data_IF_605759133935
#
_entry.id   IF_605759133935
#
_cell.length_a   1.000
_cell.length_b   1.000
_cell.length_c   1.000
_cell.angle_alpha   90.00
_cell.angle_beta   90.00
_cell.angle_gamma   90.00
#
_symmetry.space_group_name_H-M   'P 1'
#
loop_
_entity.id
_entity.type
_entity.pdbx_description
1 polymer ?
#
# COMPACT_ATOMS: atom_id res chain seq x y z
N UNK A 1 -22.26 -12.94 -2.02
CA UNK A 1 -21.65 -13.26 -0.14
C UNK A 1 -19.86 -12.45 0.19
N UNK A 2 -20.45 -11.11 1.01
CA UNK A 2 -19.50 -10.44 0.68
C UNK A 2 -18.12 -10.90 1.42
N UNK A 3 -16.60 -10.96 1.13
CA UNK A 3 -15.76 -10.04 2.41
C UNK A 3 -15.18 -9.18 2.29
N UNK A 4 -15.72 -8.43 3.26
CA UNK A 4 -14.62 -7.11 3.66
C UNK A 4 -13.68 -7.31 4.80
N UNK A 5 -12.24 -7.07 4.11
CA UNK A 5 -11.26 -6.80 5.36
C UNK A 5 -11.03 -5.46 5.77
N UNK A 6 -11.44 -5.33 7.02
CA UNK A 6 -10.87 -3.85 7.84
C UNK A 6 -9.59 -4.56 8.12
N UNK A 7 -8.93 -3.46 7.86
CA UNK A 7 -7.79 -3.30 9.04
C UNK A 7 -7.62 -2.80 10.29
N UNK A 8 -8.07 -3.52 11.19
CA UNK A 8 -8.17 -3.36 12.88
C UNK A 8 -6.61 -3.73 13.48
N UNK A 9 -6.35 -2.70 14.01
CA UNK A 9 -5.09 -3.16 14.89
C UNK A 9 -6.05 -3.08 15.96
N UNK A 10 -6.33 -4.50 16.94
CA UNK A 10 -6.55 -4.35 18.30
C UNK A 10 -5.05 -5.27 18.98
N UNK A 11 -4.67 -4.41 20.04
CA UNK A 11 -3.70 -5.38 21.23
C UNK A 11 -4.28 -5.63 22.17
N UNK A 12 -4.24 -6.69 22.72
CA UNK A 12 -4.65 -7.41 24.11
C UNK A 12 -4.56 -8.88 24.27
N UNK A 13 -4.15 -9.55 25.17
CA UNK A 13 -4.37 -10.55 26.36
C UNK A 13 -4.40 -11.82 25.47
N UNK A 14 -2.92 -12.36 25.46
CA UNK A 14 -2.75 -13.86 25.78
C UNK A 14 -4.10 -14.95 26.23
N UNK A 15 -4.44 -15.88 25.96
CA UNK A 15 -4.39 -17.40 25.99
C UNK A 15 -3.39 -18.80 25.12
N UNK A 16 -3.06 -19.31 25.74
CA UNK A 16 -1.87 -20.19 25.36
C UNK A 16 -3.24 -21.26 24.55
N UNK A 17 -2.96 -21.65 23.36
CA UNK A 17 -3.38 -23.18 22.74
C UNK A 17 -2.14 -24.08 21.99
N UNK A 18 -1.53 -24.43 22.80
CA UNK A 18 -0.75 -25.98 21.88
C UNK A 18 -1.66 -26.58 21.38
N UNK A 19 -1.57 -26.29 20.07
CA UNK A 19 -1.72 -27.96 19.01
C UNK A 19 -0.67 -28.32 18.42
N UNK A 20 0.09 -29.28 19.08
CA UNK A 20 1.31 -29.82 17.99
C UNK A 20 0.49 -30.88 16.95
N UNK A 21 0.89 -30.24 15.75
CA UNK A 21 0.78 -31.30 14.72
C UNK A 21 2.08 -31.31 14.50
N UNK A 22 2.57 -32.41 14.72
CA UNK A 22 4.25 -32.85 13.62
C UNK A 22 4.07 -33.93 12.41
N UNK A 23 4.39 -32.93 11.28
CA UNK A 23 4.76 -33.85 10.30
C UNK A 23 5.73 -33.79 9.72
N UNK A 24 6.87 -34.82 10.01
CA UNK A 24 7.95 -35.63 9.75
C UNK A 24 8.34 -35.03 8.06
N UNK A 25 9.14 -34.31 7.85
CA UNK A 25 10.02 -34.48 6.73
C UNK A 25 10.74 -35.69 6.54
N UNK A 26 10.78 -36.36 5.41
CA UNK A 26 11.73 -37.33 5.55
C UNK A 26 12.81 -36.65 4.14
N UNK A 27 14.26 -37.04 4.86
CA UNK A 27 15.59 -36.32 3.85
C UNK A 27 15.48 -37.56 2.92
N UNK A 28 15.16 -37.22 1.56
CA UNK A 28 15.78 -38.09 0.93
C UNK A 28 17.31 -37.22 -0.26
N UNK A 29 17.94 -37.84 0.36
CA UNK A 29 19.22 -37.18 -0.29
C UNK A 29 19.34 -37.50 -2.18
N UNK A 30 19.35 -36.74 -2.97
CA UNK A 30 20.30 -37.24 -4.22
C UNK A 30 21.21 -35.93 -4.93
N UNK A 31 22.76 -36.35 -5.03
CA UNK A 31 23.59 -35.52 -5.76
C UNK A 31 22.91 -35.35 -7.51
N UNK A 32 23.37 -33.85 -7.39
CA UNK A 32 23.01 -33.94 -8.91
C UNK A 32 24.53 -33.57 -9.56
N UNK A 33 25.00 -34.68 -10.60
CA UNK A 33 25.97 -34.11 -11.76
C UNK A 33 25.05 -33.94 -13.25
N UNK A 34 25.46 -32.70 -14.15
CA UNK A 34 26.06 -32.27 -15.13
C UNK A 34 24.51 -32.77 -16.03
N UNK A 35 23.93 -32.35 -16.24
CA UNK A 35 23.11 -32.47 -18.12
C UNK A 35 23.69 -31.01 -18.74
N UNK A 36 23.95 -30.82 -20.16
CA UNK A 36 24.08 -29.81 -20.66
C UNK A 36 22.74 -29.70 -21.28
N UNK A 37 22.80 -28.45 -22.07
CA UNK A 37 20.92 -27.53 -22.46
C UNK A 37 20.67 -28.60 -24.05
N UNK A 38 19.51 -29.41 -24.05
CA UNK A 38 19.17 -29.33 -25.57
C UNK A 38 17.52 -28.52 -25.51
N UNK A 39 17.13 -28.68 -26.67
CA UNK A 39 15.91 -27.54 -27.26
C UNK A 39 14.54 -27.78 -27.06
N UNK A 40 13.89 -27.39 -27.01
CA UNK A 40 12.50 -26.77 -27.10
C UNK A 40 11.24 -28.08 -27.41
N UNK A 41 11.04 -28.80 -26.26
CA UNK A 41 9.77 -29.92 -26.54
C UNK A 41 9.13 -29.24 -25.96
N UNK A 42 7.89 -29.58 -25.86
CA UNK A 42 6.47 -29.25 -25.68
C UNK A 42 6.35 -29.96 -24.20
N UNK A 43 6.41 -28.81 -22.84
CA UNK A 43 6.65 -29.60 -22.02
C UNK A 43 5.48 -30.47 -21.87
N UNK A 44 5.91 -31.45 -20.72
CA UNK A 44 5.12 -32.37 -20.26
C UNK A 44 4.88 -32.06 -18.83
N UNK A 45 3.63 -32.68 -18.24
CA UNK A 45 3.08 -32.30 -17.44
C UNK A 45 3.83 -32.70 -15.70
N UNK A 46 4.32 -31.85 -14.59
CA UNK A 46 4.90 -32.04 -13.93
C UNK A 46 4.73 -33.56 -13.17
N UNK A 47 5.87 -34.62 -12.86
CA UNK A 47 5.70 -35.41 -11.98
C UNK A 47 4.11 -35.50 -10.85
N UNK A 48 3.77 -36.05 -10.93
CA UNK A 48 3.02 -35.85 -10.34
C UNK A 48 2.94 -35.55 -8.67
N UNK A 49 3.85 -35.85 -8.03
CA UNK A 49 4.46 -35.31 -7.15
C UNK A 49 4.55 -34.41 -6.61
N UNK A 50 4.91 -33.55 -8.03
CA UNK A 50 5.72 -31.76 -7.55
C UNK A 50 4.36 -31.20 -7.85
N UNK A 51 3.61 -31.79 -8.71
CA UNK A 51 2.11 -30.74 -8.69
C UNK A 51 0.90 -30.69 -7.24
N UNK A 52 1.26 -32.02 -6.62
CA UNK A 52 0.48 -32.06 -5.07
C UNK A 52 1.18 -31.59 -4.72
N UNK A 53 2.52 -31.61 -4.59
CA UNK A 53 3.40 -30.08 -3.35
C UNK A 53 3.12 -28.42 -3.97
N UNK A 54 2.77 -28.52 -5.48
CA UNK A 54 2.86 -27.42 -5.39
C UNK A 54 1.40 -26.65 -4.74
N UNK A 55 0.37 -27.66 -4.93
CA UNK A 55 -1.23 -27.31 -4.81
C UNK A 55 -1.08 -27.17 -3.06
N UNK A 56 -0.55 -28.26 -2.05
CA UNK A 56 -0.82 -28.29 -0.93
C UNK A 56 0.25 -26.74 -0.18
N UNK A 57 1.61 -26.58 -1.09
CA UNK A 57 1.95 -25.61 -0.17
C UNK A 57 1.06 -24.21 -0.78
N UNK A 58 0.56 -24.01 -1.85
CA UNK A 58 -0.61 -22.94 -2.43
C UNK A 58 -1.18 -22.51 -1.77
N UNK A 59 -2.06 -23.47 -0.61
CA UNK A 59 -3.36 -23.92 0.60
C UNK A 59 -2.74 -23.39 1.95
N UNK A 60 -1.31 -23.28 1.62
CA UNK A 60 -0.52 -23.11 2.85
C UNK A 60 -0.09 -21.30 2.41
N UNK A 61 0.06 -20.91 1.36
CA UNK A 61 0.31 -19.77 1.25
C UNK A 61 -0.81 -19.07 0.82
N UNK A 62 -1.66 -19.09 0.63
CA UNK A 62 -3.03 -18.60 0.88
C UNK A 62 -4.00 -18.10 1.91
N UNK A 63 -3.86 -18.99 3.12
CA UNK A 63 -3.64 -19.01 4.48
C UNK A 63 -2.31 -17.59 5.07
N UNK A 64 -1.58 -17.82 4.43
CA UNK A 64 -0.62 -16.99 4.90
C UNK A 64 -0.88 -15.42 4.49
N UNK A 65 -1.27 -15.37 3.08
CA UNK A 65 -2.00 -14.19 2.34
C UNK A 65 -3.23 -13.39 3.21
N UNK A 66 -3.74 -14.25 3.61
CA UNK A 66 -5.03 -14.17 4.38
C UNK A 66 -5.09 -13.27 5.84
N UNK A 67 -3.58 -13.83 6.51
CA UNK A 67 -3.41 -13.50 7.39
C UNK A 67 -2.49 -12.32 7.16
N UNK A 68 -2.71 -11.19 8.56
CA UNK A 68 -1.54 -10.20 8.45
C UNK A 68 -0.54 -10.90 8.99
N UNK A 69 0.54 -10.82 8.20
CA UNK A 69 1.86 -10.87 8.75
C UNK A 69 2.41 -10.31 10.03
N UNK A 70 2.51 -10.69 10.95
CA UNK A 70 3.18 -10.96 12.59
C UNK A 70 4.37 -10.24 12.70
N UNK A 71 5.81 -9.64 12.99
CA UNK A 71 6.93 -9.34 13.30
C UNK A 71 7.45 -10.68 13.66
N UNK A 72 6.63 -11.26 15.26
CA UNK A 72 6.62 -12.36 16.04
C UNK A 72 7.28 -13.65 14.75
N UNK A 73 6.50 -13.82 13.69
CA UNK A 73 6.49 -14.91 12.79
C UNK A 73 7.80 -14.70 11.54
N UNK A 74 8.92 -13.65 11.87
CA UNK A 74 9.53 -13.16 10.67
C UNK A 74 10.39 -14.27 10.15
N UNK A 75 10.95 -15.21 10.65
CA UNK A 75 11.61 -16.94 11.18
C UNK A 75 10.94 -17.66 9.95
N UNK A 76 9.47 -17.68 10.21
CA UNK A 76 8.81 -18.99 9.84
C UNK A 76 8.30 -18.08 8.30
N UNK A 77 8.13 -17.01 8.36
CA UNK A 77 8.09 -16.36 6.66
C UNK A 77 9.01 -16.55 5.93
N UNK A 78 10.36 -16.60 6.25
CA UNK A 78 11.77 -17.13 5.50
C UNK A 78 11.83 -18.31 5.20
N UNK A 79 11.48 -19.26 6.09
CA UNK A 79 11.78 -20.89 5.58
C UNK A 79 10.43 -21.10 4.31
N UNK A 80 9.02 -20.35 4.50
CA UNK A 80 8.02 -19.95 3.46
C UNK A 80 8.69 -19.40 2.03
N UNK A 81 9.46 -18.38 2.18
CA UNK A 81 9.97 -17.73 1.09
C UNK A 81 10.81 -18.35 0.24
N UNK A 82 11.71 -19.29 1.10
CA UNK A 82 12.94 -20.03 0.12
C UNK A 82 12.32 -21.57 -0.25
N UNK A 83 11.21 -21.91 0.31
CA UNK A 83 10.36 -23.74 -0.16
C UNK A 83 9.66 -22.88 -1.62
N UNK A 84 9.00 -22.05 -1.55
CA UNK A 84 8.32 -21.02 -2.42
C UNK A 84 9.22 -20.69 -3.77
N UNK A 85 10.54 -20.30 -3.30
CA UNK A 85 11.74 -19.54 -4.35
C UNK A 85 11.81 -21.28 -5.32
N UNK A 86 11.92 -22.10 -4.50
CA UNK A 86 12.09 -23.66 -5.28
C UNK A 86 10.99 -24.18 -5.88
N UNK A 87 9.62 -24.09 -5.23
CA UNK A 87 8.68 -24.27 -6.32
C UNK A 87 8.66 -23.49 -7.89
N UNK A 88 8.59 -22.04 -7.28
CA UNK A 88 8.55 -21.36 -8.21
C UNK A 88 9.50 -21.87 -9.52
N UNK A 89 10.84 -21.98 -9.07
CA UNK A 89 11.70 -22.14 -9.78
C UNK A 89 11.72 -23.60 -10.98
N UNK A 90 10.65 -24.23 -10.41
CA UNK A 90 10.48 -25.37 -11.11
C UNK A 90 9.21 -25.18 -11.87
N UNK A 91 8.20 -24.18 -11.33
CA UNK A 91 7.29 -23.79 -12.54
C UNK A 91 7.26 -23.03 -13.32
N UNK A 92 8.23 -21.89 -13.32
CA UNK A 92 8.06 -21.03 -14.79
C UNK A 92 9.29 -21.48 -15.64
N UNK A 93 9.67 -22.82 -15.30
CA UNK A 93 10.08 -23.84 -16.93
C UNK A 93 8.79 -24.76 -17.55
N UNK A 94 7.40 -24.66 -16.49
CA UNK A 94 7.06 -25.24 -17.04
C UNK A 94 5.60 -24.52 -17.24
N UNK A 95 5.10 -22.91 -17.34
CA UNK A 95 4.30 -22.08 -16.96
C UNK A 95 3.33 -22.25 -18.27
N UNK A 96 1.75 -23.06 -18.18
CA UNK A 96 1.20 -22.94 -19.17
C UNK A 96 -0.45 -22.24 -19.19
N UNK A 97 -0.43 -21.92 -19.69
CA UNK A 97 -1.98 -20.69 -19.82
C UNK A 97 -3.23 -21.15 -19.16
N UNK A 98 -3.71 -22.58 -18.75
CA UNK A 98 -4.38 -22.73 -18.93
C UNK A 98 -5.13 -23.28 -17.40
N UNK A 99 -3.36 -22.96 -16.56
CA UNK A 99 -3.25 -23.98 -14.74
C UNK A 99 -3.95 -23.24 -13.98
N UNK A 100 -5.16 -22.99 -13.11
CA UNK A 100 -5.74 -22.14 -12.15
C UNK A 100 -4.52 -22.63 -11.45
N UNK A 101 -3.89 -23.76 -10.86
CA UNK A 101 -2.55 -24.01 -9.65
C UNK A 101 -1.62 -23.54 -9.47
N UNK A 102 -1.32 -22.79 -11.18
CA UNK A 102 0.14 -22.46 -11.25
C UNK A 102 -0.40 -20.50 -11.18
N UNK A 103 -1.23 -20.08 -11.56
CA UNK A 103 -1.46 -18.77 -10.98
C UNK A 103 -1.99 -18.37 -9.76
N UNK A 104 -2.83 -18.78 -9.12
CA UNK A 104 -2.78 -18.84 -7.88
C UNK A 104 -1.51 -19.46 -6.65
N UNK A 105 -0.44 -19.69 -7.23
CA UNK A 105 0.61 -19.96 -6.53
C UNK A 105 1.64 -18.73 -6.95
N UNK A 106 1.41 -18.41 -7.84
CA UNK A 106 2.51 -17.06 -8.35
C UNK A 106 2.01 -16.24 -7.81
N UNK A 107 0.54 -15.78 -7.87
CA UNK A 107 -0.19 -14.69 -7.20
C UNK A 107 0.15 -14.90 -5.49
N UNK A 108 0.31 -15.48 -5.07
CA UNK A 108 0.10 -16.08 -3.64
C UNK A 108 2.08 -15.52 -2.89
N UNK A 109 3.02 -16.69 -4.13
CA UNK A 109 3.91 -16.34 -3.31
C UNK A 109 4.78 -14.91 -3.64
N UNK A 110 3.95 -14.19 -4.71
CA UNK A 110 4.73 -13.10 -5.45
C UNK A 110 4.16 -11.72 -4.10
N UNK A 111 2.51 -12.13 -3.78
CA UNK A 111 2.01 -11.19 -1.97
C UNK A 111 2.91 -11.68 -1.30
N UNK A 112 2.87 -12.72 -0.63
CA UNK A 112 4.01 -12.54 0.32
C UNK A 112 5.46 -12.31 0.35
N UNK A 113 6.26 -12.45 -1.08
CA UNK A 113 7.15 -11.78 -0.92
C UNK A 113 7.10 -10.66 -0.98
N UNK A 114 6.07 -9.87 -1.21
CA UNK A 114 5.41 -8.08 -1.45
C UNK A 114 5.40 -7.81 0.19
N UNK A 115 4.39 -8.61 1.26
CA UNK A 115 4.07 -8.34 2.33
C UNK A 115 5.53 -8.51 3.14
N UNK A 116 6.61 -9.84 3.64
CA UNK A 116 7.31 -9.85 3.69
C UNK A 116 8.71 -8.48 3.63
N UNK A 117 8.47 -8.12 2.27
CA UNK A 117 9.34 -6.53 2.27
C UNK A 117 8.73 -5.65 2.77
N UNK A 118 7.46 -5.56 3.17
CA UNK A 118 7.07 -4.15 4.24
C UNK A 118 7.33 -4.59 5.31
N UNK A 119 7.77 -5.98 5.97
CA UNK A 119 7.55 -6.50 6.96
C UNK A 119 8.93 -5.99 7.56
N UNK A 120 10.43 -5.96 6.35
CA UNK A 120 11.58 -5.55 6.44
C UNK A 120 11.86 -4.47 6.77
N UNK A 121 10.90 -3.35 5.41
CA UNK A 121 10.97 -1.82 5.46
C UNK A 121 10.52 -1.43 7.19
N UNK A 122 9.51 -1.66 7.49
CA UNK A 122 9.08 -1.62 9.12
C UNK A 122 9.96 -1.85 10.35
N UNK A 123 10.97 -2.52 10.12
CA UNK A 123 12.05 -2.69 10.76
C UNK A 123 13.36 -2.28 10.18
N UNK A 124 13.00 -1.29 9.53
CA UNK A 124 14.16 -0.52 8.94
C UNK A 124 15.19 -1.23 7.82
N UNK A 125 15.19 -2.27 7.61
CA UNK A 125 16.29 -3.26 6.85
C UNK A 125 16.13 -2.92 5.21
N UNK A 126 15.54 -1.35 4.64
CA UNK A 126 15.69 -0.67 3.43
C UNK A 126 16.23 -1.71 2.18
N UNK A 127 17.66 -2.29 2.54
CA UNK A 127 18.58 -2.94 0.98
C UNK A 127 17.38 -4.26 0.88
N UNK A 128 17.62 -5.32 2.06
CA UNK A 128 16.45 -6.42 2.08
C UNK A 128 15.34 -6.29 1.49
N UNK A 129 14.48 -5.46 2.26
CA UNK A 129 13.51 -4.72 1.79
C UNK A 129 12.94 -5.06 0.03
N UNK A 130 13.75 -3.90 -0.45
CA UNK A 130 14.22 -3.38 -2.04
C UNK A 130 14.21 -4.84 -2.56
N UNK A 131 14.99 -5.57 -2.21
CA UNK A 131 15.53 -7.23 -2.79
C UNK A 131 14.45 -7.97 -3.18
N UNK A 132 13.56 -8.12 -1.83
CA UNK A 132 12.02 -8.73 -2.14
C UNK A 132 11.23 -8.23 -2.70
N UNK A 133 11.20 -6.98 -2.68
CA UNK A 133 10.46 -6.12 -3.79
C UNK A 133 10.70 -6.39 -5.21
N UNK A 134 11.52 -6.26 -5.58
CA UNK A 134 12.30 -6.69 -6.86
C UNK A 134 11.73 -8.23 -7.05
N UNK A 135 12.34 -9.03 -6.23
CA UNK A 135 11.35 -10.56 -7.01
C UNK A 135 10.13 -10.53 -6.61
N UNK A 136 9.46 -10.17 -5.99
CA UNK A 136 7.86 -9.93 -6.03
C UNK A 136 7.52 -9.75 -7.28
N UNK A 137 7.82 -8.44 -7.96
CA UNK A 137 7.56 -8.33 -9.52
C UNK A 137 8.23 -9.39 -10.74
N UNK A 138 9.82 -9.72 -10.18
CA UNK A 138 10.12 -11.09 -10.88
C UNK A 138 8.43 -12.23 -11.44
N UNK A 139 8.39 -12.53 -9.95
CA UNK A 139 7.24 -13.24 -9.88
C UNK A 139 6.17 -12.71 -11.08
N UNK A 140 5.56 -11.72 -10.56
CA UNK A 140 4.53 -11.17 -11.22
C UNK A 140 4.80 -10.99 -12.86
N UNK A 141 6.06 -10.64 -13.09
CA UNK A 141 6.22 -10.77 -14.81
C UNK A 141 6.39 -12.34 -15.39
N UNK A 142 6.85 -13.07 -14.71
CA UNK A 142 6.49 -14.87 -14.77
C UNK A 142 5.06 -15.16 -15.46
N UNK A 143 4.42 -14.23 -14.40
CA UNK A 143 2.87 -14.71 -14.56
C UNK A 143 2.05 -13.84 -15.80
N UNK A 144 3.04 -13.27 -16.00
CA UNK A 144 2.09 -11.98 -17.14
C UNK A 144 1.39 -12.56 -18.31
N UNK A 145 1.71 -13.74 -18.70
CA UNK A 145 0.58 -14.42 -19.48
C UNK A 145 -0.59 -14.80 -19.59
N UNK A 146 -0.85 -14.71 -17.79
CA UNK A 146 -2.50 -15.17 -17.76
C UNK A 146 -2.82 -14.40 -16.98
N UNK A 147 -2.27 -12.99 -17.12
CA UNK A 147 -2.81 -11.71 -16.27
C UNK A 147 -4.36 -11.36 -17.06
N UNK A 148 -4.67 -11.89 -18.60
CA UNK A 148 -6.09 -11.48 -19.31
C UNK A 148 -7.03 -12.80 -18.91
N UNK A 149 -6.28 -13.81 -18.40
CA UNK A 149 -7.58 -14.73 -18.15
C UNK A 149 -7.83 -14.49 -16.70
N UNK A 150 -6.66 -13.67 -15.60
CA UNK A 150 -7.07 -14.09 -14.15
C UNK A 150 -6.62 -12.67 -13.76
N UNK A 151 -7.57 -11.68 -13.72
CA UNK A 151 -7.20 -9.89 -13.67
C UNK A 151 -6.69 -9.86 -12.29
N UNK A 152 -7.10 -10.44 -11.39
CA UNK A 152 -6.36 -10.65 -9.99
C UNK A 152 -5.38 -10.64 -10.19
N UNK A 153 -4.31 -11.64 -10.56
CA UNK A 153 -3.32 -11.60 -11.12
C UNK A 153 -2.24 -9.64 -10.89
N UNK A 154 -3.19 -9.67 -12.21
CA UNK A 154 -2.84 -7.78 -12.91
C UNK A 154 -3.01 -6.80 -11.87
N UNK A 155 -4.44 -7.04 -10.86
CA UNK A 155 -4.74 -6.27 -9.52
C UNK A 155 -3.47 -6.27 -8.69
N UNK A 156 -3.18 -7.78 -7.94
CA UNK A 156 -2.15 -7.73 -7.20
C UNK A 156 -0.53 -7.30 -7.73
N UNK A 157 -0.38 -7.11 -8.78
CA UNK A 157 1.04 -6.67 -9.28
C UNK A 157 0.62 -5.22 -9.71
N UNK A 158 -0.25 -4.66 -9.98
CA UNK A 158 -0.50 -3.45 -9.70
C UNK A 158 -0.30 -2.92 -8.11
N UNK A 159 -0.94 -3.17 -7.52
CA UNK A 159 -1.04 -3.05 -5.89
C UNK A 159 0.63 -3.33 -5.30
N UNK A 160 1.08 -4.08 -6.01
CA UNK A 160 2.74 -4.54 -5.86
C UNK A 160 3.61 -3.28 -5.76
N UNK A 161 2.96 -2.42 -7.11
CA UNK A 161 3.94 -1.46 -7.35
C UNK A 161 3.18 -0.13 -6.15
N UNK A 162 2.18 0.21 -6.07
CA UNK A 162 1.71 1.43 -5.39
C UNK A 162 2.02 0.96 -3.95
N UNK A 163 1.93 -0.23 -3.61
CA UNK A 163 3.20 -0.40 -1.87
C UNK A 163 3.95 -0.19 -2.02
N UNK A 164 4.91 -0.78 -3.02
CA UNK A 164 6.45 -0.29 -3.23
C UNK A 164 7.25 1.31 -2.82
N UNK A 165 5.89 1.97 -3.88
CA UNK A 165 5.95 3.53 -4.00
C UNK A 165 5.97 4.14 -2.17
N UNK A 166 5.35 3.51 -1.37
CA UNK A 166 5.46 4.13 -0.05
C UNK A 166 7.05 4.28 0.70
N UNK A 167 8.01 3.43 0.10
CA UNK A 167 8.89 3.17 0.36
C UNK A 167 10.13 4.51 0.28
N UNK A 168 9.78 4.98 -1.43
CA UNK A 168 10.15 6.37 -1.84
C UNK A 168 9.56 7.62 -0.99
N UNK A 169 8.19 7.62 -0.01
CA UNK A 169 7.75 8.74 -0.26
C UNK A 169 8.23 10.00 0.65
N UNK A 170 8.76 9.63 1.92
CA UNK A 170 10.24 10.49 2.32
C UNK A 170 11.29 10.71 1.87
N UNK A 171 11.57 10.28 0.20
CA UNK A 171 13.00 10.91 0.13
C UNK A 171 12.56 12.27 -0.82
N UNK A 172 13.48 12.98 -0.93
CA UNK A 172 13.15 14.50 -1.44
C UNK A 172 13.47 14.09 -2.67
N UNK A 173 13.68 13.29 -3.54
CA UNK A 173 13.75 12.89 -4.99
C UNK A 173 12.45 11.79 -4.95
N UNK A 174 11.35 12.42 -5.64
CA UNK A 174 9.87 11.76 -5.84
C UNK A 174 10.30 10.95 -7.06
N UNK A 175 11.15 10.89 -7.83
CA UNK A 175 11.02 10.23 -9.30
C UNK A 175 11.09 8.94 -9.20
N UNK A 176 11.26 8.03 -8.23
CA UNK A 176 11.63 6.82 -8.34
C UNK A 176 9.92 6.41 -7.79
N UNK A 177 9.47 6.99 -6.99
CA UNK A 177 7.76 6.95 -6.98
C UNK A 177 7.39 7.09 -7.55
N UNK A 178 7.04 8.03 -8.24
CA UNK A 178 5.97 8.58 -9.55
C UNK A 178 6.41 7.56 -10.51
N UNK A 179 7.89 6.76 -10.93
CA UNK A 179 7.56 5.70 -12.10
C UNK A 179 7.14 4.50 -11.35
N UNK A 180 6.84 4.09 -9.99
CA UNK A 180 6.12 2.75 -9.85
C UNK A 180 4.81 3.57 -9.75
N UNK A 181 4.01 4.36 -9.31
CA UNK A 181 2.88 4.89 -9.73
C UNK A 181 2.21 4.79 -10.58
N UNK A 182 2.92 5.17 -12.22
CA UNK A 182 2.97 5.28 -12.85
C UNK A 182 2.81 4.19 -13.45
N UNK A 183 3.63 2.86 -13.74
CA UNK A 183 3.77 1.38 -13.09
C UNK A 183 2.14 1.06 -13.12
N UNK A 184 1.94 1.03 -11.62
CA UNK A 184 0.49 1.02 -10.77
C UNK A 184 -0.79 1.43 -11.69
N UNK A 185 -0.86 2.77 -12.14
CA UNK A 185 -1.68 3.43 -12.78
C UNK A 185 -1.57 2.84 -14.01
N UNK A 186 -0.98 2.55 -15.38
CA UNK A 186 -0.81 1.43 -16.29
C UNK A 186 -1.82 0.34 -16.57
N UNK A 187 -1.23 -0.04 -15.34
CA UNK A 187 -2.13 -1.65 -14.66
C UNK A 187 -3.60 -1.33 -14.45
N UNK A 188 -3.71 -0.56 -13.58
CA UNK A 188 -5.31 -0.95 -13.01
C UNK A 188 -5.49 0.08 -13.95
N UNK A 189 -5.67 1.75 -15.14
CA UNK A 189 -6.43 1.82 -16.05
C UNK A 189 -6.51 1.09 -17.00
N UNK A 190 -6.00 -0.08 -17.73
CA UNK A 190 -6.38 -1.28 -18.47
C UNK A 190 -7.25 -2.73 -17.52
N UNK A 191 -7.07 -2.40 -16.55
CA UNK A 191 -8.22 -3.49 -15.42
C UNK A 191 -9.39 -2.50 -15.49
N UNK A 192 -9.14 -1.75 -15.36
CA UNK A 192 -10.43 -0.85 -14.96
C UNK A 192 -11.70 -0.61 -16.25
N UNK A 193 -10.91 -0.53 -17.56
CA UNK A 193 -11.15 -0.40 -18.93
C UNK A 193 -11.74 -2.28 -19.28
N UNK A 194 -11.08 -2.79 -18.92
CA UNK A 194 -11.37 -4.46 -19.70
C UNK A 194 -12.47 -5.05 -18.57
N UNK A 195 -12.67 -4.84 -17.17
CA UNK A 195 -13.65 -5.37 -16.01
C UNK A 195 -14.35 -4.13 -15.46
N UNK A 196 -15.14 -3.06 -16.46
CA UNK A 196 -15.50 -2.14 -15.50
C UNK A 196 -16.58 -1.93 -14.15
N UNK A 197 -17.22 -3.58 -13.94
CA UNK A 197 -18.08 -3.77 -12.84
C UNK A 197 -17.54 -3.72 -11.99
N UNK A 198 -16.19 -3.79 -11.67
CA UNK A 198 -15.42 -4.63 -10.52
C UNK A 198 -14.44 -3.32 -9.51
N UNK A 199 -15.40 -2.96 -8.99
CA UNK A 199 -15.46 -1.94 -7.92
C UNK A 199 -14.14 -1.57 -7.10
N UNK A 200 -13.28 -2.79 -7.00
CA UNK A 200 -12.40 -2.85 -6.27
C UNK A 200 -10.86 -2.58 -7.24
N UNK A 201 -11.28 -2.69 -8.47
CA UNK A 201 -10.20 -2.51 -9.59
C UNK A 201 -10.46 -0.65 -9.15
N UNK A 202 -11.60 -0.53 -9.58
CA UNK A 202 -12.12 1.05 -9.79
C UNK A 202 -11.44 1.73 -8.51
N UNK A 203 -11.62 1.47 -7.11
CA UNK A 203 -11.25 1.98 -6.00
C UNK A 203 -9.78 2.10 -5.66
N UNK A 204 -8.94 0.94 -6.09
CA UNK A 204 -7.52 0.81 -6.28
C UNK A 204 -7.06 1.63 -7.40
N UNK A 205 -7.63 2.05 -8.44
CA UNK A 205 -6.95 2.98 -9.69
C UNK A 205 -7.25 4.02 -9.08
N UNK A 206 -8.30 5.42 -8.36
CA UNK A 206 -8.44 6.56 -7.63
C UNK A 206 -7.84 6.17 -6.63
N UNK A 207 -7.01 5.46 -5.79
CA UNK A 207 -6.02 5.60 -5.15
C UNK A 207 -4.88 5.57 -5.47
N UNK A 208 -4.08 5.18 -6.69
CA UNK A 208 -3.09 5.18 -7.11
C UNK A 208 -3.20 7.00 -7.84
N UNK A 209 -4.35 7.48 -8.65
CA UNK A 209 -4.20 8.95 -9.01
C UNK A 209 -4.32 9.53 -7.62
N UNK A 210 -4.49 9.32 -6.57
CA UNK A 210 -4.53 10.12 -5.14
C UNK A 210 -3.17 9.92 -4.84
N UNK A 211 -2.38 8.93 -4.63
CA UNK A 211 -1.06 9.17 -4.60
C UNK A 211 -0.25 9.85 -5.55
N UNK A 212 -0.64 9.36 -6.75
CA UNK A 212 0.33 10.82 -7.59
C UNK A 212 0.03 11.85 -7.29
N UNK A 213 -0.90 12.17 -7.10
CA UNK A 213 -1.70 13.99 -6.85
C UNK A 213 -0.40 14.47 -5.26
N UNK A 214 0.15 13.49 -4.38
CA UNK A 214 1.06 14.01 -3.26
C UNK A 214 1.87 14.77 -4.29
N UNK A 215 2.83 13.72 -5.27
CA UNK A 215 3.86 14.30 -5.72
C UNK A 215 3.60 15.91 -6.66
N UNK A 216 2.20 15.57 -7.38
CA UNK A 216 2.60 16.64 -8.31
C UNK A 216 1.99 17.95 -7.14
N UNK A 217 1.23 17.87 -6.08
CA UNK A 217 1.30 19.02 -5.02
C UNK A 217 2.48 19.48 -5.21
N UNK A 218 3.59 18.89 -4.68
CA UNK A 218 5.10 19.45 -4.40
C UNK A 218 5.98 19.74 -5.32
N UNK A 219 5.66 19.61 -6.82
CA UNK A 219 6.46 19.92 -8.09
C UNK A 219 5.75 21.32 -8.09
N UNK A 220 6.84 22.10 -8.26
CA UNK A 220 6.39 23.38 -9.19
C UNK A 220 6.15 23.15 -10.53
N UNK A 221 5.22 23.99 -11.50
CA UNK A 221 4.67 23.61 -12.76
C UNK A 221 3.61 22.15 -12.91
N UNK A 222 3.48 21.42 -11.98
CA UNK A 222 2.26 20.48 -12.08
C UNK A 222 0.99 20.94 -12.31
N UNK A 223 0.53 21.93 -12.52
CA UNK A 223 -0.68 22.47 -12.85
C UNK A 223 -1.67 21.62 -13.72
N UNK A 224 -1.31 21.24 -14.73
CA UNK A 224 -1.91 20.55 -15.64
C UNK A 224 -1.94 18.86 -15.24
N UNK A 225 -0.93 18.87 -14.88
CA UNK A 225 -0.92 17.32 -14.38
C UNK A 225 -1.95 16.95 -13.18
N UNK A 226 -1.70 18.25 -12.21
CA UNK A 226 -2.81 17.76 -11.16
C UNK A 226 -4.25 17.51 -11.59
N UNK A 227 -4.62 18.51 -12.98
CA UNK A 227 -6.02 19.01 -13.30
C UNK A 227 -6.53 17.61 -13.47
N UNK A 228 -5.28 16.70 -14.49
CA UNK A 228 -5.89 15.76 -15.56
C UNK A 228 -6.31 14.75 -14.35
N UNK A 229 -5.77 14.86 -13.10
CA UNK A 229 -5.97 13.47 -11.99
C UNK A 229 -7.49 13.93 -11.23
N UNK A 230 -7.62 15.26 -11.24
CA UNK A 230 -9.11 15.68 -10.52
C UNK A 230 -9.95 15.99 -11.82
N UNK A 231 -9.80 15.97 -13.06
CA UNK A 231 -10.54 15.38 -14.37
C UNK A 231 -11.06 14.02 -13.60
N UNK A 232 -10.19 12.86 -13.73
CA UNK A 232 -10.56 11.45 -13.44
C UNK A 232 -11.20 11.49 -12.21
N UNK A 233 -11.10 11.71 -10.78
CA UNK A 233 -11.21 11.58 -9.83
C UNK A 233 -12.68 12.40 -9.24
N UNK A 234 -12.65 13.30 -9.83
CA UNK A 234 -14.34 14.23 -9.33
C UNK A 234 -15.35 13.61 -9.67
N UNK A 235 -15.51 12.63 -10.63
CA UNK A 235 -16.93 12.13 -11.22
C UNK A 235 -17.39 10.97 -9.69
N UNK A 236 -16.88 10.50 -9.26
CA UNK A 236 -16.10 9.46 -8.38
C UNK A 236 -16.51 10.35 -6.81
N UNK A 237 -15.59 11.06 -6.49
CA UNK A 237 -15.60 11.53 -5.40
C UNK A 237 -17.04 12.61 -4.96
N UNK A 238 -17.13 13.36 -5.86
CA UNK A 238 -18.33 14.04 -5.88
C UNK A 238 -19.47 13.52 -6.03
N UNK A 239 -19.53 12.42 -6.32
CA UNK A 239 -21.21 11.64 -6.11
C UNK A 239 -21.10 11.19 -5.08
N UNK A 240 -19.69 10.61 -4.35
CA UNK A 240 -20.03 10.63 -2.70
C UNK A 240 -19.98 11.55 -1.74
N UNK A 241 -19.54 12.49 -1.72
CA UNK A 241 -20.12 14.23 -1.38
C UNK A 241 -21.48 14.62 -1.46
N UNK A 242 -22.15 13.88 -2.36
CA UNK A 242 -23.61 14.29 -2.29
C UNK A 242 -24.27 13.68 -1.58
N UNK A 243 -24.10 12.21 -1.61
CA UNK A 243 -24.49 11.31 -0.99
C UNK A 243 -24.80 11.37 0.54
N UNK A 244 -23.77 12.09 1.02
CA UNK A 244 -23.71 12.74 2.69
C UNK A 244 -23.88 11.56 3.84
N UNK A 245 -24.21 10.16 3.33
CA UNK A 245 -24.23 8.95 4.39
C UNK A 245 -23.29 8.08 4.14
N UNK A 246 -22.84 7.33 4.80
CA UNK A 246 -22.01 6.71 5.01
C UNK A 246 -21.21 6.03 4.14
N UNK A 247 -19.99 6.23 3.10
CA UNK A 247 -19.62 6.07 2.10
C UNK A 247 -18.51 5.01 2.78
N UNK A 248 -18.19 3.51 2.10
CA UNK A 248 -17.55 2.17 1.86
C UNK A 248 -16.18 2.63 1.88
N UNK A 249 -15.68 4.41 1.61
CA UNK A 249 -14.67 4.75 1.39
C UNK A 249 -14.10 6.32 1.95
N UNK A 250 -14.83 6.67 3.10
CA UNK A 250 -14.62 7.66 3.95
C UNK A 250 -13.28 8.45 3.50
N UNK A 251 -12.48 7.60 4.15
CA UNK A 251 -11.35 7.80 4.64
C UNK A 251 -10.36 8.18 3.13
N UNK A 252 -10.55 7.81 2.33
CA UNK A 252 -9.94 8.45 0.64
C UNK A 252 -11.13 9.48 0.22
N UNK A 253 -11.65 9.61 0.87
CA UNK A 253 -12.50 11.00 0.21
C UNK A 253 -12.62 11.84 0.84
N UNK A 254 -11.89 11.79 1.97
CA UNK A 254 -11.50 12.60 3.02
C UNK A 254 -9.76 13.63 2.39
N UNK A 255 -9.09 12.36 1.98
CA UNK A 255 -7.85 12.59 1.37
C UNK A 255 -7.81 13.66 0.17
N UNK A 256 -9.20 12.99 -0.87
CA UNK A 256 -9.60 14.01 -1.89
C UNK A 256 -10.07 14.95 -1.75
N UNK A 257 -10.59 15.64 -0.54
CA UNK A 257 -11.09 17.05 -0.17
C UNK A 257 -9.55 17.22 0.54
N UNK A 258 -8.73 17.24 0.70
CA UNK A 258 -7.95 17.72 1.06
C UNK A 258 -6.92 18.36 0.32
N UNK A 259 -6.63 17.30 -1.18
CA UNK A 259 -5.69 17.84 -2.19
C UNK A 259 -6.72 18.95 -3.27
N UNK A 260 -8.18 18.15 -3.10
CA UNK A 260 -9.13 19.30 -3.92
C UNK A 260 -8.81 20.85 -3.43
N UNK A 261 -8.72 20.61 -2.17
CA UNK A 261 -8.68 22.26 -1.68
C UNK A 261 -7.44 22.85 -1.85
N UNK A 262 -5.95 22.12 -1.88
CA UNK A 262 -5.11 23.07 -2.32
C UNK A 262 -4.78 23.08 -3.67
N UNK A 263 -5.56 21.77 -4.80
CA UNK A 263 -5.70 22.64 -6.07
C UNK A 263 -6.47 24.03 -5.99
N UNK A 264 -7.51 24.21 -5.75
CA UNK A 264 -8.63 25.17 -5.93
C UNK A 264 -7.70 26.28 -4.96
N UNK A 265 -6.97 26.54 -4.24
CA UNK A 265 -6.24 27.21 -3.50
C UNK A 265 -4.99 28.08 -4.02
N UNK A 266 -4.46 26.97 -5.11
CA UNK A 266 -3.70 27.57 -5.83
C UNK A 266 -3.87 28.93 -6.85
N UNK A 267 -5.25 28.56 -7.42
CA UNK A 267 -6.38 30.27 -8.21
C UNK A 267 -6.96 30.58 -7.46
N UNK A 268 -7.47 30.14 -7.08
CA UNK A 268 -8.10 31.20 -5.98
C UNK A 268 -8.73 30.57 -3.89
N UNK A 269 -7.96 31.09 -2.96
CA UNK A 269 -8.34 30.99 -2.08
C UNK A 269 -9.27 31.48 -1.56
N UNK A 270 -9.96 32.58 -1.91
CA UNK A 270 -11.80 32.89 -1.15
C UNK A 270 -12.27 31.50 -1.76
N UNK A 271 -12.21 30.84 -2.93
CA UNK A 271 -13.67 29.93 -3.45
C UNK A 271 -12.84 28.87 -2.96
N UNK A 272 -12.01 28.17 -2.76
CA UNK A 272 -11.48 27.61 -1.53
C UNK A 272 -11.70 27.09 -0.77
N UNK A 273 -11.44 28.15 0.04
CA UNK A 273 -11.77 27.96 1.54
C UNK A 273 -13.79 27.84 1.98
N UNK A 274 -14.41 28.84 -0.09
CA UNK A 274 -15.65 28.21 0.67
C UNK A 274 -16.12 26.96 0.39
N UNK A 275 -15.28 26.48 -1.16
CA UNK A 275 -15.94 24.85 -1.59
C UNK A 275 -15.45 23.95 -0.03
N UNK A 276 -14.72 24.31 0.58
CA UNK A 276 -13.98 23.20 1.65
C UNK A 276 -15.35 23.30 3.18
N UNK A 277 -15.69 24.95 3.30
CA UNK A 277 -16.58 24.99 4.56
C UNK A 277 -17.94 24.01 4.10
N UNK A 278 -18.43 24.14 2.43
CA UNK A 278 -19.88 23.12 1.84
C UNK A 278 -19.51 21.91 2.77
N UNK A 279 -18.26 21.48 2.96
CA UNK A 279 -17.58 19.90 3.42
C UNK A 279 -17.77 19.46 4.61
N UNK A 280 -18.18 20.45 5.39
CA UNK A 280 -18.34 20.85 6.82
C UNK A 280 -19.02 19.55 7.10
N UNK A 281 -20.50 19.17 6.88
CA UNK A 281 -21.36 18.49 7.08
C UNK A 281 -20.29 16.82 7.36
N UNK A 282 -20.03 16.81 6.17
CA UNK A 282 -19.70 15.32 5.60
C UNK A 282 -18.49 15.27 6.56
N UNK A 283 -17.53 16.29 6.81
CA UNK A 283 -16.29 16.25 7.80
C UNK A 283 -16.53 15.73 9.24
N UNK A 284 -17.69 16.77 9.71
CA UNK A 284 -17.89 16.01 11.31
C UNK A 284 -18.75 14.50 10.98
N UNK A 285 -19.62 14.45 10.26
CA UNK A 285 -20.61 13.29 10.54
C UNK A 285 -19.14 12.03 10.42
N UNK A 286 -18.31 12.29 9.65
CA UNK A 286 -17.04 11.19 9.56
C UNK A 286 -16.12 11.17 10.88
N UNK A 287 -16.01 12.12 11.18
CA UNK A 287 -15.34 12.25 12.63
C UNK A 287 -15.87 11.61 13.83
N UNK A 288 -17.07 11.84 13.36
CA UNK A 288 -18.66 11.44 14.83
C UNK A 288 -18.65 9.53 14.90
N UNK A 289 -18.73 9.25 13.41
CA UNK A 289 -18.64 8.11 12.92
C UNK A 289 -16.96 7.32 13.18
N UNK A 290 -16.23 7.85 13.32
CA UNK A 290 -14.61 7.14 13.18
C UNK A 290 -14.21 6.48 14.79
N UNK A 291 -14.22 6.17 15.18
CA UNK A 291 -13.77 5.17 16.39
C UNK A 291 -12.08 5.56 16.76
N UNK A 292 -11.74 5.18 15.21
CA UNK A 292 -10.05 5.34 14.73
C UNK A 292 -9.87 5.96 13.82
N UNK A 293 -8.33 6.64 13.97
CA UNK A 293 -8.11 7.63 12.45
C UNK A 293 -7.08 6.94 12.52
N UNK A 294 -6.71 6.96 10.99
CA UNK A 294 -5.45 7.11 10.34
C UNK A 294 -5.24 7.92 10.43
N UNK A 295 -3.33 8.23 10.18
CA UNK A 295 -2.72 9.05 10.70
C UNK A 295 -3.08 10.70 9.70
N UNK A 296 -3.23 9.79 8.03
CA UNK A 296 -3.20 11.17 6.72
C UNK A 296 -4.82 11.53 7.94
N UNK A 297 -5.92 11.04 8.08
CA UNK A 297 -7.17 11.33 8.47
C UNK A 297 -6.85 12.46 9.85
N UNK A 298 -6.24 12.30 10.62
CA UNK A 298 -5.35 13.18 11.70
C UNK A 298 -5.15 14.14 11.19
N UNK A 299 -4.11 14.24 10.19
CA UNK A 299 -3.30 15.43 10.10
C UNK A 299 -4.32 16.44 8.80
N UNK A 300 -5.24 15.88 8.00
CA UNK A 300 -6.60 16.46 7.19
C UNK A 300 -7.28 17.19 8.65
N UNK A 301 -7.61 16.69 9.40
CA UNK A 301 -8.65 17.06 10.45
C UNK A 301 -7.79 18.55 11.59
N UNK A 302 -6.46 17.79 11.57
CA UNK A 302 -5.59 19.12 11.92
C UNK A 302 -5.39 20.20 11.02
N UNK A 303 -4.97 20.06 9.86
CA UNK A 303 -5.32 21.12 8.68
C UNK A 303 -6.76 21.72 8.63
N UNK A 304 -7.92 21.24 8.56
CA UNK A 304 -9.10 21.39 8.80
C UNK A 304 -9.21 22.63 10.21
N UNK A 305 -9.20 22.40 10.68
CA UNK A 305 -9.60 22.59 12.19
C UNK A 305 -8.27 23.87 12.06
N UNK A 306 -7.56 23.81 11.54
CA UNK A 306 -6.34 25.49 11.63
C UNK A 306 -7.11 26.28 10.67
N UNK A 307 -7.37 25.77 9.98
CA UNK A 307 -8.32 26.59 8.95
C UNK A 307 -9.20 27.37 9.25
N UNK A 308 -9.95 26.63 10.18
CA UNK A 308 -11.73 27.40 10.63
C UNK A 308 -11.07 28.01 12.06
N UNK A 309 -9.72 28.02 12.45
CA UNK A 309 -9.03 28.57 13.36
C UNK A 309 -9.68 28.16 14.77
N UNK A 310 -10.07 26.70 14.60
CA UNK A 310 -10.63 25.97 16.02
C UNK A 310 -8.90 25.29 16.75
N UNK A 311 -8.36 26.22 17.06
CA UNK A 311 -6.65 26.04 17.51
C UNK A 311 -6.64 24.93 18.24
N UNK A 312 -7.74 24.69 19.64
CA UNK A 312 -7.84 23.65 20.39
C UNK A 312 -8.10 22.45 19.69
N UNK A 313 -8.95 21.96 19.15
CA UNK A 313 -8.93 20.52 17.92
C UNK A 313 -8.28 20.92 17.29
N UNK A 314 -7.36 21.49 16.55
CA UNK A 314 -6.06 21.37 15.78
C UNK A 314 -4.79 20.68 16.55
N UNK A 315 -4.80 21.43 18.18
CA UNK A 315 -3.57 20.56 18.53
C UNK A 315 -3.87 19.54 19.01
N UNK A 316 -5.13 18.76 19.47
CA UNK A 316 -5.83 18.09 19.68
C UNK A 316 -5.21 16.45 18.88
N UNK A 317 -5.23 17.00 17.50
CA UNK A 317 -5.26 15.91 16.24
C UNK A 317 -3.59 15.71 16.00
N UNK A 318 -2.91 17.19 15.82
CA UNK A 318 -1.47 17.48 15.93
C UNK A 318 -0.87 16.56 17.22
N UNK A 319 -1.39 16.51 18.01
CA UNK A 319 -0.57 15.72 19.19
C UNK A 319 -0.35 14.12 19.09
N UNK A 320 -1.05 13.80 18.15
CA UNK A 320 -1.85 12.49 18.09
C UNK A 320 -0.61 11.57 16.86
N UNK A 321 -0.41 12.33 16.04
CA UNK A 321 0.52 12.11 14.85
C UNK A 321 1.82 11.64 15.14
N UNK A 322 2.43 10.45 14.80
CA UNK A 322 3.22 9.52 14.92
C UNK A 322 4.32 10.23 13.85
N UNK A 323 5.59 10.91 13.99
CA UNK A 323 6.29 11.31 13.77
C UNK A 323 6.75 9.98 12.70
N UNK A 324 7.03 8.58 13.27
CA UNK A 324 7.65 7.24 13.04
C UNK A 324 7.09 6.78 11.74
N UNK A 325 5.84 7.12 11.65
CA UNK A 325 4.84 6.57 11.03
C UNK A 325 5.30 6.58 9.41
N UNK A 326 5.19 5.27 8.63
CA UNK A 326 5.18 5.26 7.09
C UNK A 326 4.73 6.66 6.19
N UNK A 327 3.40 6.96 7.39
CA UNK A 327 2.90 8.01 6.26
C UNK A 327 3.44 9.32 7.20
N UNK A 328 4.41 9.44 7.69
CA UNK A 328 4.29 11.04 8.70
C UNK A 328 4.57 12.11 7.26
N UNK A 329 3.71 12.89 7.49
CA UNK A 329 4.20 14.42 6.56
C UNK A 329 5.40 15.26 7.17
N UNK A 330 5.98 15.16 6.22
CA UNK A 330 7.15 15.86 6.31
C UNK A 330 7.32 17.46 6.66
N UNK A 331 8.23 17.60 7.50
CA UNK A 331 8.43 18.56 8.19
C UNK A 331 8.34 20.12 7.94
N UNK A 332 8.66 20.08 6.50
CA UNK A 332 8.63 21.34 5.42
C UNK A 332 7.01 21.84 4.96
N UNK A 333 6.14 20.78 5.46
CA UNK A 333 5.01 21.24 4.95
C UNK A 333 3.94 21.44 5.69
N UNK A 334 4.77 21.38 7.17
CA UNK A 334 3.65 22.18 8.44
C UNK A 334 4.52 23.80 8.31
N UNK A 335 5.57 23.57 8.24
CA UNK A 335 6.27 24.86 7.95
C UNK A 335 5.98 25.82 7.12
N UNK A 336 5.47 25.00 5.80
CA UNK A 336 5.67 26.44 4.91
C UNK A 336 4.99 26.61 3.72
N UNK A 337 4.46 25.09 3.30
CA UNK A 337 3.93 24.82 1.69
C UNK A 337 2.39 24.71 2.34
N UNK A 338 1.77 23.82 3.17
CA UNK A 338 0.44 23.28 3.34
C UNK A 338 -0.31 24.80 3.27
N UNK A 339 -1.39 24.70 3.36
CA UNK A 339 -2.49 26.24 3.22
C UNK A 339 -3.21 26.15 4.27
N UNK A 340 -3.38 24.53 4.45
CA UNK A 340 -4.43 24.62 5.73
C UNK A 340 -3.89 24.65 6.92
N UNK A 341 -2.41 24.92 7.24
CA UNK A 341 -1.73 25.60 8.58
C UNK A 341 -1.33 26.82 8.04
N UNK A 342 -2.03 27.54 7.76
CA UNK A 342 -1.57 28.91 7.35
C UNK A 342 -1.79 29.49 8.76
N UNK A 343 -2.98 29.67 9.04
CA UNK A 343 -3.58 30.67 10.30
C UNK A 343 -2.91 29.97 11.67
N UNK A 344 -2.03 29.00 11.80
CA UNK A 344 -1.80 28.43 13.05
C UNK A 344 -0.41 28.25 13.13
N UNK A 345 0.53 28.38 12.13
CA UNK A 345 2.02 28.32 11.80
C UNK A 345 2.83 29.54 13.00
N UNK A 346 2.03 30.39 13.03
CA UNK A 346 2.54 31.49 14.34
C UNK A 346 2.37 31.57 15.64
N UNK A 347 1.71 30.47 16.18
CA UNK A 347 1.11 30.01 17.07
C UNK A 347 2.21 29.44 18.32
N UNK A 348 2.84 30.02 19.30
CA UNK A 348 3.32 30.05 20.19
C UNK A 348 3.27 28.42 20.45
N UNK A 349 2.13 27.79 20.34
CA UNK A 349 2.05 26.08 21.08
C UNK A 349 1.89 25.58 19.80
N UNK A 350 1.96 25.17 18.30
CA UNK A 350 2.27 24.99 17.74
C UNK A 350 3.85 25.68 17.13
N UNK A 351 4.39 26.11 17.73
CA UNK A 351 5.57 26.61 17.08
C UNK A 351 6.46 25.45 17.95
N UNK A 352 5.61 24.77 19.22
CA UNK A 352 6.57 23.75 20.55
C UNK A 352 6.25 22.73 19.78
N UNK A 353 4.94 22.42 19.11
CA UNK A 353 4.71 20.92 19.05
C UNK A 353 5.80 20.65 17.90
N UNK A 354 6.02 21.68 16.51
CA UNK A 354 6.68 21.13 15.56
C UNK A 354 8.19 21.44 15.84
N UNK A 355 8.63 22.10 16.34
CA UNK A 355 10.21 22.07 17.06
C UNK A 355 10.30 20.18 17.84
N UNK A 356 9.44 19.80 18.67
CA UNK A 356 9.33 18.58 18.89
C UNK A 356 9.57 17.45 17.79
N UNK A 357 7.81 17.73 16.84
CA UNK A 357 8.10 16.74 15.84
C UNK A 357 8.94 16.62 14.90
N UNK A 358 9.59 17.95 15.02
CA UNK A 358 10.99 18.14 13.63
C UNK A 358 11.95 17.56 14.34
N UNK A 359 12.37 17.23 16.08
CA UNK A 359 12.95 16.53 16.11
C UNK A 359 13.24 15.21 16.23
N UNK A 360 11.82 14.48 16.50
CA UNK A 360 11.36 13.27 16.30
C UNK A 360 11.53 12.81 14.85
N UNK A 361 10.96 13.50 14.01
CA UNK A 361 10.98 13.00 12.64
C UNK A 361 12.66 12.85 11.69
N UNK A 362 13.24 13.45 12.72
CA UNK A 362 14.62 13.44 12.30
C UNK A 362 15.62 12.21 12.93
N UNK A 363 15.27 11.22 14.08
CA UNK A 363 15.64 10.38 14.95
C UNK A 363 15.36 8.89 13.98
N UNK A 364 14.62 9.12 12.80
CA UNK A 364 14.03 7.92 11.90
C UNK A 364 15.30 7.22 11.19
N UNK A 365 16.34 7.44 11.38
CA UNK A 365 17.86 7.38 10.46
C UNK A 365 18.22 6.06 11.29
N UNK A 366 17.37 4.62 11.55
CA UNK A 366 17.74 3.66 12.32
C UNK A 366 18.47 2.84 11.81
N UNK A 367 19.71 1.65 12.45
CA UNK A 367 20.02 1.05 11.59
C UNK A 367 19.11 -0.13 11.75
N UNK A 368 19.10 -1.46 10.61
CA UNK A 368 18.25 -1.95 10.58
C UNK A 368 18.33 -2.89 11.71
N UNK A 369 16.84 -3.23 12.43
CA UNK A 369 16.59 -4.06 13.22
C UNK A 369 16.96 -5.75 13.58
N UNK A 370 16.55 -6.13 12.15
CA UNK A 370 17.43 -7.70 12.07
C UNK A 370 18.82 -7.80 12.08
N UNK A 371 19.02 -8.43 12.37
CA UNK A 371 20.71 -9.08 12.50
C UNK A 371 20.03 -10.50 11.91
N UNK A 372 20.76 -11.01 10.65
CA UNK A 372 20.78 -12.23 10.28
C UNK A 372 21.65 -13.00 11.30
N UNK A 373 21.17 -13.76 12.07
CA UNK A 373 20.79 -14.94 12.36
C UNK A 373 21.46 -16.05 11.54
#
# INVERSE_FOLDING_TARGET
MRSYLPLLILFGSTLFYTHQSHAVLRKTGHSLENIKPQQVLVSAPPPQDIALEISDFNDHLHYLYTEKMQLSALSLYQQDLKQGRILFSILAKQLDVDDYDQMSFINNYATLLSNYAELLDQQHCYQQSLNYWQQSDQVYQAGKIYQKEYPTLAYNHSLNFARQSVFYRKNSDQSQRLALLTQAERISAKLIKDNPEEDSFQLHHLNVLLDQLDIYQQQANSYSLQKQRFDQLTPYYFKVLKQQSEPDNFGNTIIFIQKYYRYLFIHNPQQATQWLKQQHSFIENYRHQQQTLSQREKEFLAGYYALNRQFTLTMFYLNQLDPNSNDATAVHNFKNTDPLYANIRFQPEFQTWLANYEKLYAEQQKQCQITEH
#
